data_IF_117028340739
#
_entry.id   IF_117028340739
#
_cell.length_a   1.000
_cell.length_b   1.000
_cell.length_c   1.000
_cell.angle_alpha   90.00
_cell.angle_beta   90.00
_cell.angle_gamma   90.00
#
_symmetry.space_group_name_H-M   'P 1'
#
loop_
_entity.id
_entity.type
_entity.pdbx_description
1 polymer ?
#
# COMPACT_ATOMS: atom_id res chain seq x y z
N UNK A 1 18.20 7.08 -0.37
CA UNK A 1 17.55 5.83 -0.84
C UNK A 1 15.97 5.63 -0.37
N UNK A 2 15.31 6.71 -0.14
CA UNK A 2 13.79 6.59 -0.25
C UNK A 2 13.39 7.03 -1.36
N UNK A 3 13.77 7.42 -2.37
CA UNK A 3 12.83 7.89 -3.67
C UNK A 3 12.50 7.08 -4.69
N UNK A 4 13.57 5.34 -4.50
CA UNK A 4 13.45 4.45 -5.51
C UNK A 4 11.86 3.62 -5.10
N UNK A 5 11.56 3.07 -4.29
CA UNK A 5 10.28 2.50 -3.51
C UNK A 5 8.93 3.36 -4.20
N UNK A 6 8.86 4.51 -3.42
CA UNK A 6 7.57 5.57 -4.29
C UNK A 6 7.91 5.42 -5.90
N UNK A 7 8.87 5.58 -6.63
CA UNK A 7 9.09 6.01 -8.10
C UNK A 7 8.55 4.55 -8.32
N UNK A 8 8.86 3.28 -8.09
CA UNK A 8 8.49 1.99 -8.94
C UNK A 8 7.27 1.63 -8.77
N UNK A 9 6.31 1.88 -7.37
CA UNK A 9 5.19 2.45 -7.38
C UNK A 9 4.06 2.91 -8.16
N UNK A 10 4.47 3.70 -8.31
CA UNK A 10 4.25 5.24 -9.10
C UNK A 10 4.29 5.11 -10.84
N UNK A 11 5.25 4.37 -11.27
CA UNK A 11 5.68 3.47 -12.51
C UNK A 11 4.46 2.46 -12.90
N UNK A 12 4.32 1.61 -12.02
CA UNK A 12 3.63 0.09 -11.60
C UNK A 12 2.03 0.70 -12.09
N UNK A 13 2.11 2.02 -10.92
CA UNK A 13 0.04 2.68 -11.42
C UNK A 13 0.05 3.05 -12.86
N UNK A 14 0.95 3.92 -13.58
CA UNK A 14 1.08 4.60 -14.77
C UNK A 14 1.08 3.26 -15.60
N UNK A 15 1.49 2.16 -15.61
CA UNK A 15 1.65 1.06 -16.75
C UNK A 15 0.41 0.13 -16.56
N UNK A 16 -0.08 0.44 -15.84
CA UNK A 16 -1.41 -0.67 -15.37
C UNK A 16 -2.92 0.16 -15.35
N UNK A 17 -2.79 1.77 -15.76
CA UNK A 17 -3.55 2.36 -15.67
C UNK A 17 -3.96 2.93 -17.00
N UNK A 18 -5.26 3.22 -17.65
CA UNK A 18 -5.25 3.78 -19.44
C UNK A 18 -4.82 5.47 -19.34
N UNK A 19 -3.90 5.79 -19.93
CA UNK A 19 -3.52 6.66 -20.20
C UNK A 19 -4.19 8.03 -19.81
N UNK A 20 -5.66 8.06 -19.70
CA UNK A 20 -6.46 9.17 -19.76
C UNK A 20 -7.12 8.98 -18.48
N UNK A 21 -6.98 7.99 -17.55
CA UNK A 21 -7.03 7.77 -16.04
C UNK A 21 -5.64 7.94 -15.00
N UNK A 22 -4.01 7.85 -15.52
CA UNK A 22 -3.21 7.83 -15.17
C UNK A 22 -3.29 8.95 -13.60
N UNK A 23 -3.29 10.18 -13.85
CA UNK A 23 -3.48 11.28 -13.05
C UNK A 23 -3.88 11.17 -11.78
N UNK A 24 -5.39 10.52 -12.03
CA UNK A 24 -6.24 10.41 -10.92
C UNK A 24 -5.92 9.35 -10.19
N UNK A 25 -5.40 8.25 -10.85
CA UNK A 25 -4.64 7.03 -10.03
C UNK A 25 -3.20 7.16 -9.30
N UNK A 26 -2.90 8.32 -9.53
CA UNK A 26 -1.62 8.22 -9.29
C UNK A 26 -2.28 9.34 -7.87
N UNK A 27 -2.99 10.40 -7.70
CA UNK A 27 -3.47 11.31 -6.62
C UNK A 27 -3.83 10.40 -5.93
N UNK A 28 -5.37 9.14 -6.31
CA UNK A 28 -5.61 8.29 -5.03
C UNK A 28 -4.85 7.23 -4.42
N UNK A 29 -3.71 6.59 -5.01
CA UNK A 29 -2.24 6.34 -4.17
C UNK A 29 -1.78 7.10 -3.52
N UNK A 30 -1.41 8.70 -3.39
CA UNK A 30 -0.85 9.68 -2.91
C UNK A 30 -1.92 10.09 -1.29
N UNK A 31 -3.55 9.89 -2.04
CA UNK A 31 -4.65 10.33 -0.96
C UNK A 31 -4.77 9.12 -0.10
N UNK A 32 -4.39 7.55 -0.62
CA UNK A 32 -4.41 6.88 0.06
C UNK A 32 -3.14 6.42 1.40
N UNK A 33 -2.11 6.98 0.30
CA UNK A 33 -1.03 6.98 1.37
C UNK A 33 -0.86 8.07 2.82
N UNK A 34 -1.36 9.10 2.40
CA UNK A 34 -1.41 9.76 3.48
C UNK A 34 -2.57 9.87 4.67
N UNK A 35 -3.93 9.25 4.12
CA UNK A 35 -4.78 8.84 4.85
C UNK A 35 -3.92 7.72 5.88
N UNK A 36 -3.22 6.86 5.30
CA UNK A 36 -2.73 5.87 6.50
C UNK A 36 -1.88 6.31 7.52
N UNK A 37 -1.15 7.12 6.84
CA UNK A 37 0.32 8.43 7.58
C UNK A 37 -0.72 8.44 8.60
N UNK A 38 -1.88 9.64 8.27
CA UNK A 38 -2.56 9.86 9.68
C UNK A 38 -3.31 9.06 10.82
N UNK A 39 -4.05 8.24 9.86
CA UNK A 39 -4.69 7.15 11.10
C UNK A 39 -3.08 6.69 11.45
N UNK A 40 -2.03 6.19 11.40
CA UNK A 40 -1.28 5.49 11.78
C UNK A 40 -0.98 6.30 13.23
N UNK A 41 -0.43 7.80 12.86
CA UNK A 41 -0.12 8.84 13.94
C UNK A 41 -1.00 8.76 15.13
N UNK A 42 -2.32 9.19 14.52
CA UNK A 42 -3.61 8.71 15.44
C UNK A 42 -3.16 7.38 16.33
N UNK A 43 -3.30 6.40 15.70
CA UNK A 43 -3.58 5.13 16.54
C UNK A 43 -2.23 4.57 17.06
N UNK A 44 -1.04 4.93 16.75
CA UNK A 44 0.22 4.47 17.41
C UNK A 44 -0.41 4.81 18.50
N UNK A 45 -0.24 6.14 19.34
CA UNK A 45 0.05 6.86 20.63
C UNK A 45 -1.20 5.86 21.55
N UNK A 46 -2.83 5.74 20.83
CA UNK A 46 -3.49 5.07 21.11
C UNK A 46 -3.35 3.15 22.10
N UNK A 47 -2.49 2.98 20.85
CA UNK A 47 -2.55 1.97 21.59
C UNK A 47 -0.93 1.73 22.30
N UNK A 48 0.02 2.47 21.76
CA UNK A 48 1.31 2.21 22.69
C UNK A 48 0.80 2.53 24.10
N UNK A 49 -0.29 2.97 24.79
CA UNK A 49 -0.84 3.19 25.98
C UNK A 49 -1.56 2.23 26.90
N UNK A 50 -1.67 0.83 26.11
CA UNK A 50 -2.41 -0.21 25.97
C UNK A 50 -0.65 -1.25 26.29
N UNK A 51 -0.62 -1.50 25.00
CA UNK A 51 0.14 -2.49 25.25
C UNK A 51 1.77 -2.63 24.88
N UNK A 52 2.29 -1.08 25.19
CA UNK A 52 3.66 -0.78 25.36
C UNK A 52 4.19 -0.32 23.57
N UNK A 53 5.83 0.05 23.57
CA UNK A 53 6.65 -0.45 22.05
C UNK A 53 6.32 -1.18 21.35
N UNK A 54 6.42 -2.56 22.07
CA UNK A 54 6.86 -3.90 21.06
C UNK A 54 6.11 -4.08 20.39
N UNK A 55 4.73 -4.11 20.93
CA UNK A 55 3.79 -4.79 19.91
C UNK A 55 3.28 -3.52 18.73
N UNK A 56 3.60 -2.38 19.41
CA UNK A 56 3.24 -1.70 18.16
C UNK A 56 3.84 -1.45 16.73
N UNK A 57 4.90 -2.04 16.81
CA UNK A 57 6.10 -2.02 15.59
C UNK A 57 5.88 -3.64 15.35
N UNK A 58 4.99 -4.85 16.10
CA UNK A 58 4.42 -5.61 15.14
C UNK A 58 3.09 -5.53 14.45
N UNK A 59 2.35 -4.37 15.08
CA UNK A 59 1.09 -3.80 14.19
C UNK A 59 1.51 -3.37 12.83
N UNK A 60 2.58 -2.37 13.20
CA UNK A 60 3.23 -1.78 12.04
C UNK A 60 3.60 -2.72 10.68
N UNK A 61 4.02 -4.03 11.04
CA UNK A 61 4.54 -4.47 10.19
C UNK A 61 3.12 -6.05 9.30
N UNK A 62 2.21 -5.68 9.73
CA UNK A 62 0.46 -6.49 9.50
C UNK A 62 0.54 -5.67 7.87
N UNK A 63 0.61 -4.22 7.87
CA UNK A 63 0.35 -3.57 6.78
C UNK A 63 1.28 -4.00 5.33
N UNK A 64 2.43 -4.31 5.13
CA UNK A 64 3.61 -4.87 4.23
C UNK A 64 2.86 -6.45 4.50
N UNK A 65 2.71 -7.08 5.01
CA UNK A 65 2.12 -8.46 4.70
C UNK A 65 0.49 -8.38 3.99
N UNK A 66 0.07 -7.84 4.15
CA UNK A 66 -1.39 -7.40 3.44
C UNK A 66 -1.00 -7.41 2.05
N UNK A 67 -0.33 -6.14 2.04
CA UNK A 67 0.31 -5.46 0.30
C UNK A 67 0.81 -6.71 0.05
N UNK A 68 1.76 -6.95 0.50
CA UNK A 68 2.29 -8.88 -0.49
C UNK A 68 1.31 -9.90 -0.74
N UNK A 69 0.56 -9.63 0.17
CA UNK A 69 -1.14 -10.96 -0.25
C UNK A 69 -1.35 -10.29 -1.09
N UNK A 70 -2.16 -8.98 -0.89
CA UNK A 70 -2.86 -8.71 -2.13
C UNK A 70 -1.77 -8.74 -3.50
N UNK A 71 -0.81 -8.08 -3.82
CA UNK A 71 0.12 -8.64 -5.05
C UNK A 71 0.27 -9.72 -5.32
N UNK A 72 0.38 -11.17 -4.60
CA UNK A 72 0.33 -12.58 -4.78
C UNK A 72 -1.48 -12.64 -5.56
N UNK A 73 -2.09 -12.02 -4.69
CA UNK A 73 -3.54 -12.57 -5.36
C UNK A 73 -3.66 -11.90 -6.46
N UNK A 74 -3.22 -10.74 -6.66
CA UNK A 74 -3.33 -10.16 -7.92
C UNK A 74 -2.54 -10.68 -9.43
N UNK A 75 -1.99 -11.06 -9.11
CA UNK A 75 -0.62 -11.95 -10.18
C UNK A 75 -1.54 -13.48 -10.37
N UNK A 76 -2.55 -14.14 -9.51
CA UNK A 76 -3.28 -15.52 -9.78
C UNK A 76 -4.35 -14.65 -10.56
N UNK A 77 -4.81 -14.02 -10.53
CA UNK A 77 -6.20 -13.37 -11.45
C UNK A 77 -6.08 -12.99 -12.92
N UNK A 78 -5.10 -12.47 -13.10
CA UNK A 78 -4.20 -12.45 -14.70
C UNK A 78 -3.95 -13.42 -15.18
N UNK A 79 -3.57 -14.49 -14.89
CA UNK A 79 -2.86 -15.66 -15.58
C UNK A 79 -4.10 -16.71 -15.28
N UNK A 80 -5.35 -16.14 -15.44
CA UNK A 80 -6.62 -17.19 -15.46
C UNK A 80 -7.71 -16.95 -16.46
N UNK A 81 -7.11 -15.47 -17.07
CA UNK A 81 -8.19 -15.32 -18.44
C UNK A 81 -7.25 -15.01 -19.74
N UNK A 82 -5.81 -15.67 -19.17
CA UNK A 82 -5.48 -16.01 -20.64
C UNK A 82 -5.40 -17.25 -20.98
N UNK A 83 -6.00 -18.31 -20.63
CA UNK A 83 -6.10 -19.19 -20.73
C UNK A 83 -7.81 -19.52 -21.12
N UNK A 84 -8.37 -18.74 -21.30
CA UNK A 84 -9.51 -18.73 -22.54
C UNK A 84 -10.02 -17.95 -23.82
#
# INVERSE_FOLDING_TARGET
MSAIDSAQFSAAVSEVAEVEYVGTALTFQMCIGFLITIFSINLIPMIQRYVGWEWVFALLAIGPILGILSMVKYKRHEFNHVER
#
